data_IF_813061331767
#
_entry.id   IF_813061331767
#
_cell.length_a   1.000
_cell.length_b   1.000
_cell.length_c   1.000
_cell.angle_alpha   90.00
_cell.angle_beta   90.00
_cell.angle_gamma   90.00
#
_symmetry.space_group_name_H-M   'P 1'
#
loop_
_entity.id
_entity.type
_entity.pdbx_description
1 polymer ?
#
# COMPACT_ATOMS: atom_id res chain seq x y z
N UNK A 1 -22.54 27.08 26.08
CA UNK A 1 -21.15 27.70 25.12
C UNK A 1 -20.37 26.75 25.58
N UNK A 2 -19.79 26.01 24.59
CA UNK A 2 -19.03 24.86 25.18
C UNK A 2 -17.92 24.61 23.88
N UNK A 3 -16.89 24.67 23.44
CA UNK A 3 -16.06 24.69 22.48
C UNK A 3 -15.84 23.11 22.29
N UNK A 4 -16.17 22.76 21.09
CA UNK A 4 -15.71 21.08 20.60
C UNK A 4 -14.27 21.08 20.06
N UNK A 5 -13.65 20.93 20.61
CA UNK A 5 -12.09 20.62 19.85
C UNK A 5 -12.12 19.28 20.28
N UNK A 6 -12.86 18.08 18.96
CA UNK A 6 -12.68 16.79 19.45
C UNK A 6 -11.68 16.47 18.31
N UNK A 7 -10.21 16.59 18.43
CA UNK A 7 -9.83 16.27 16.95
C UNK A 7 -10.07 14.30 17.54
N UNK A 8 -9.99 13.77 16.50
CA UNK A 8 -11.16 12.68 16.81
C UNK A 8 -9.61 11.83 15.66
N UNK A 9 -8.69 12.09 16.78
CA UNK A 9 -7.57 10.48 16.77
C UNK A 9 -8.68 9.30 16.92
N UNK A 10 -9.07 9.14 16.48
CA UNK A 10 -10.40 7.59 16.04
C UNK A 10 -9.02 6.35 15.96
N UNK A 11 -9.64 5.76 17.44
CA UNK A 11 -9.06 4.82 17.66
C UNK A 11 -8.98 3.37 16.82
N UNK A 12 -8.65 3.87 15.07
CA UNK A 12 -8.93 2.66 14.14
C UNK A 12 -7.72 1.78 14.45
N UNK A 13 -6.47 2.11 15.50
CA UNK A 13 -5.36 1.16 15.10
C UNK A 13 -5.18 0.12 16.45
N UNK A 14 -6.27 0.13 17.07
CA UNK A 14 -6.40 -1.23 18.18
C UNK A 14 -6.65 -2.11 18.21
N UNK A 15 -6.07 -3.44 17.10
CA UNK A 15 -6.63 -4.43 17.16
C UNK A 15 -7.87 -5.07 17.18
N UNK A 16 -7.72 -5.03 15.17
CA UNK A 16 -8.66 -6.45 15.02
C UNK A 16 -7.42 -7.40 14.47
N UNK A 17 -6.63 -7.95 15.61
CA UNK A 17 -5.43 -8.82 15.79
C UNK A 17 -5.68 -9.94 14.75
N UNK A 18 -7.50 -10.50 15.28
CA UNK A 18 -8.09 -11.50 15.05
C UNK A 18 -9.49 -11.34 14.32
N UNK A 19 -10.04 -10.26 13.94
CA UNK A 19 -11.41 -9.98 13.37
C UNK A 19 -11.39 -10.35 12.13
N UNK A 20 -12.77 -9.90 11.35
CA UNK A 20 -13.30 -9.81 10.20
C UNK A 20 -12.62 -8.57 9.80
N UNK A 21 -12.39 -8.40 8.57
CA UNK A 21 -11.99 -7.09 7.79
C UNK A 21 -13.67 -6.66 7.83
N UNK A 22 -13.86 -5.46 8.64
CA UNK A 22 -14.82 -4.63 8.68
C UNK A 22 -14.71 -3.45 7.97
N UNK A 23 -15.14 -3.25 6.77
CA UNK A 23 -15.51 -1.49 6.27
C UNK A 23 -16.45 -1.10 6.32
N UNK A 24 -16.45 0.16 6.27
CA UNK A 24 -17.50 1.52 6.10
C UNK A 24 -17.13 1.62 4.27
N UNK A 25 -18.42 1.83 3.58
CA UNK A 25 -18.44 2.11 2.09
C UNK A 25 -18.02 3.41 2.03
N UNK A 26 -18.18 4.25 3.08
CA UNK A 26 -17.45 5.67 3.29
C UNK A 26 -16.32 5.98 2.94
N UNK A 27 -15.08 5.01 3.85
CA UNK A 27 -13.82 4.54 3.55
C UNK A 27 -13.42 3.95 2.06
N UNK A 28 -14.38 3.31 1.08
CA UNK A 28 -13.92 2.86 0.13
C UNK A 28 -13.97 4.28 -0.55
N UNK A 29 -14.84 5.38 -0.61
CA UNK A 29 -15.11 7.09 -1.31
C UNK A 29 -13.48 6.73 -2.06
N UNK A 30 -13.33 7.49 -3.17
CA UNK A 30 -11.48 8.20 -3.28
C UNK A 30 -11.96 9.38 -2.55
N UNK A 31 -10.88 9.28 -1.82
CA UNK A 31 -10.70 11.14 -0.93
C UNK A 31 -10.83 10.60 0.41
N UNK A 32 -11.61 9.90 0.94
CA UNK A 32 -11.91 9.74 2.11
C UNK A 32 -10.99 9.91 3.10
N UNK A 33 -9.91 10.17 2.80
CA UNK A 33 -8.87 10.23 3.87
C UNK A 33 -8.17 11.38 4.77
N UNK A 34 -7.65 11.59 5.68
CA UNK A 34 -6.97 12.53 6.09
C UNK A 34 -5.58 12.84 5.80
N UNK A 35 -5.22 12.10 4.92
CA UNK A 35 -3.76 12.71 4.42
C UNK A 35 -3.66 12.82 2.87
N UNK A 36 -4.72 13.22 1.82
CA UNK A 36 -5.01 14.33 0.68
C UNK A 36 -3.97 13.44 -0.53
N UNK A 37 -3.97 12.42 -0.14
CA UNK A 37 -2.97 11.08 -1.55
C UNK A 37 -4.50 10.03 -1.71
N UNK A 38 -5.07 9.90 -2.92
CA UNK A 38 -5.42 8.60 -3.11
C UNK A 38 -5.07 7.69 -2.56
N UNK A 39 -5.64 7.28 -1.47
CA UNK A 39 -5.15 6.14 -0.54
C UNK A 39 -6.93 4.92 -0.25
N UNK A 40 -6.45 4.00 -0.55
CA UNK A 40 -7.66 2.82 -0.19
C UNK A 40 -7.41 1.89 0.80
N UNK A 41 -7.97 2.39 1.41
CA UNK A 41 -8.05 1.97 3.13
C UNK A 41 -8.62 0.53 2.49
N UNK A 42 -9.39 0.31 1.67
CA UNK A 42 -9.18 -1.48 2.03
C UNK A 42 -7.87 -2.23 1.05
N UNK A 43 -7.52 -1.77 0.52
CA UNK A 43 -6.19 -2.54 0.18
C UNK A 43 -4.95 -2.39 1.27
N UNK A 44 -4.90 -1.11 2.00
CA UNK A 44 -4.22 -1.07 3.00
C UNK A 44 -4.36 -1.83 4.02
N UNK A 45 -5.74 -2.01 4.80
CA UNK A 45 -6.07 -3.26 5.63
C UNK A 45 -6.07 -4.55 5.14
N UNK A 46 -6.02 -4.93 4.06
CA UNK A 46 -6.07 -5.74 3.74
C UNK A 46 -4.60 -6.25 3.14
N UNK A 47 -3.82 -5.75 3.15
CA UNK A 47 -2.48 -5.64 2.41
C UNK A 47 -1.85 -6.09 4.43
N UNK A 48 -1.71 -5.30 5.48
CA UNK A 48 -1.72 -5.78 6.85
C UNK A 48 -2.31 -6.88 7.30
N UNK A 49 -3.65 -6.86 6.78
CA UNK A 49 -3.90 -8.72 7.31
C UNK A 49 -3.41 -9.76 6.61
N UNK A 50 -2.80 -9.06 5.23
CA UNK A 50 -1.57 -10.74 4.49
C UNK A 50 -0.27 -10.83 5.77
N UNK A 51 0.14 -9.50 5.61
CA UNK A 51 1.54 -9.74 6.09
C UNK A 51 1.50 -10.44 7.48
N UNK A 52 0.38 -10.17 8.55
CA UNK A 52 0.27 -10.90 10.04
C UNK A 52 0.26 -11.97 9.86
N UNK A 53 -0.21 -13.06 8.38
CA UNK A 53 -0.20 -14.44 8.61
C UNK A 53 0.73 -15.05 9.15
N UNK A 54 2.39 -14.32 8.92
CA UNK A 54 3.56 -14.99 9.84
C UNK A 54 3.66 -14.71 10.90
N UNK A 55 3.08 -13.61 11.66
CA UNK A 55 3.78 -13.29 12.90
C UNK A 55 3.17 -12.03 13.09
N UNK A 56 3.94 -10.56 13.36
CA UNK A 56 3.61 -9.47 13.81
C UNK A 56 3.72 -8.86 12.18
N UNK A 57 3.11 -7.65 11.95
CA UNK A 57 3.48 -6.78 11.02
C UNK A 57 5.00 -6.49 10.56
N UNK A 58 5.60 -6.59 9.38
CA UNK A 58 6.90 -6.46 9.16
C UNK A 58 7.59 -6.08 7.47
N UNK A 59 6.05 -6.10 6.87
CA UNK A 59 6.64 -5.85 5.55
C UNK A 59 6.74 -6.90 4.72
N UNK A 60 6.44 -8.11 4.92
CA UNK A 60 6.94 -9.29 3.96
C UNK A 60 6.01 -10.29 4.95
N UNK A 61 4.37 -10.27 3.97
CA UNK A 61 3.99 -11.59 4.18
C UNK A 61 4.75 -13.00 3.64
N UNK A 62 3.86 -14.15 4.15
CA UNK A 62 4.10 -15.08 3.91
C UNK A 62 3.99 -15.52 1.77
N UNK A 63 4.79 -15.86 1.36
CA UNK A 63 5.68 -15.54 -0.24
C UNK A 63 4.95 -17.06 -0.25
N UNK A 64 4.92 -17.39 -2.08
CA UNK A 64 4.75 -18.81 -2.49
C UNK A 64 5.83 -19.04 -2.56
N UNK A 65 5.90 -20.36 -2.59
CA UNK A 65 7.01 -21.63 -3.12
C UNK A 65 8.03 -20.93 -3.62
N UNK A 66 7.69 -20.33 -5.04
CA UNK A 66 8.63 -20.21 -5.85
C UNK A 66 8.86 -18.89 -5.68
N UNK A 67 8.81 -18.30 -4.59
CA UNK A 67 9.24 -16.46 -4.10
C UNK A 67 10.51 -16.81 -3.49
N UNK A 68 12.04 -16.07 -3.65
CA UNK A 68 12.85 -15.90 -3.08
C UNK A 68 12.36 -14.74 -1.97
N UNK A 69 12.85 -15.48 -1.13
CA UNK A 69 12.68 -14.48 0.41
C UNK A 69 13.95 -12.71 -0.27
N UNK A 70 14.65 -13.26 -0.32
CA UNK A 70 15.65 -12.09 -0.82
C UNK A 70 16.09 -11.76 -1.96
N UNK A 71 15.08 -11.70 -2.83
CA UNK A 71 14.50 -10.87 -3.86
C UNK A 71 13.42 -9.55 -3.23
N UNK A 72 12.75 -10.44 -2.64
CA UNK A 72 11.49 -9.50 -2.01
C UNK A 72 12.22 -8.48 -0.69
N UNK A 73 13.23 -9.08 -0.29
CA UNK A 73 13.83 -7.99 0.68
C UNK A 73 14.61 -6.99 0.02
N UNK A 74 15.48 -7.33 -0.79
CA UNK A 74 16.23 -6.42 -1.49
C UNK A 74 15.73 -5.49 -2.15
N UNK A 75 14.81 -5.84 -3.16
CA UNK A 75 13.73 -5.02 -4.10
C UNK A 75 12.90 -3.83 -2.68
N UNK A 76 12.35 -4.55 -1.50
CA UNK A 76 11.43 -3.86 -0.92
C UNK A 76 12.33 -2.83 -0.27
N UNK A 77 13.27 -3.01 0.71
CA UNK A 77 14.47 -2.14 1.20
C UNK A 77 14.99 -1.16 0.70
N UNK A 78 15.46 -1.40 -0.71
CA UNK A 78 15.89 -0.38 -1.51
C UNK A 78 15.16 0.72 -1.88
N UNK A 79 13.57 0.20 -2.32
CA UNK A 79 12.58 1.62 -2.40
C UNK A 79 12.45 2.20 -1.36
N UNK A 80 12.28 1.07 0.14
CA UNK A 80 12.12 1.95 0.83
C UNK A 80 12.88 3.27 1.12
N UNK A 81 14.79 2.73 1.50
CA UNK A 81 15.71 3.82 1.75
C UNK A 81 15.70 5.02 0.56
N UNK A 82 15.21 4.41 -0.99
CA UNK A 82 15.18 5.50 -1.23
C UNK A 82 13.68 6.56 -1.08
N UNK A 83 12.85 6.08 -0.85
CA UNK A 83 11.86 6.58 -0.79
C UNK A 83 12.34 7.68 0.88
N UNK A 84 12.64 7.09 2.00
CA UNK A 84 13.60 7.80 2.93
C UNK A 84 14.29 9.07 2.37
N UNK A 85 15.49 8.57 1.69
CA UNK A 85 16.10 9.86 1.15
C UNK A 85 15.34 11.01 0.73
N UNK A 86 14.63 10.40 -0.25
CA UNK A 86 13.71 11.83 -0.63
C UNK A 86 13.09 12.52 0.26
N UNK A 87 12.33 11.62 1.30
CA UNK A 87 11.82 13.15 2.42
C UNK A 87 12.62 13.29 3.24
N UNK A 88 14.02 13.23 3.48
CA UNK A 88 14.80 13.88 4.71
C UNK A 88 15.41 14.84 3.30
N UNK A 89 15.61 14.92 1.97
CA UNK A 89 16.00 15.77 1.46
C UNK A 89 14.82 16.87 1.35
N UNK A 90 13.45 17.14 1.84
CA UNK A 90 12.28 17.34 1.23
C UNK A 90 11.98 17.56 0.49
N UNK A 91 12.58 16.83 -0.96
CA UNK A 91 11.87 16.68 -1.67
C UNK A 91 10.14 15.66 -2.24
N UNK A 92 9.49 16.94 -2.85
CA UNK A 92 8.38 15.85 -2.94
C UNK A 92 8.20 14.86 -3.79
N UNK A 93 7.90 13.92 -2.57
CA UNK A 93 7.32 12.36 -3.58
C UNK A 93 6.18 12.22 -3.80
N UNK A 94 6.38 11.38 -4.89
CA UNK A 94 5.21 10.56 -5.54
C UNK A 94 4.06 9.30 -4.55
N UNK A 95 4.88 8.59 -3.63
CA UNK A 95 4.40 7.43 -2.95
C UNK A 95 4.12 8.82 -1.57
N UNK A 96 3.48 8.85 -0.58
CA UNK A 96 2.86 9.02 0.32
C UNK A 96 3.81 9.11 1.55
N UNK A 97 4.42 10.12 2.40
CA UNK A 97 5.12 9.97 3.15
C UNK A 97 5.12 9.06 4.53
N UNK A 98 3.67 8.67 4.70
CA UNK A 98 3.27 8.08 5.64
C UNK A 98 3.68 5.99 5.63
N UNK A 99 4.81 5.84 4.16
CA UNK A 99 5.35 4.67 4.23
C UNK A 99 6.24 4.39 4.52
N UNK A 100 6.88 5.52 4.78
CA UNK A 100 8.50 5.84 5.71
C UNK A 100 7.79 5.33 6.84
N UNK A 101 7.37 5.39 7.56
CA UNK A 101 7.21 4.97 9.25
C UNK A 101 7.25 3.67 9.47
N UNK A 102 7.13 2.63 8.77
CA UNK A 102 7.41 1.25 8.88
C UNK A 102 7.75 0.71 7.49
N UNK A 103 8.51 -0.63 7.49
CA UNK A 103 7.91 -1.73 6.49
C UNK A 103 6.72 -1.96 6.61
N UNK A 104 5.81 -2.27 7.60
CA UNK A 104 4.39 -2.62 7.46
C UNK A 104 3.63 -1.51 6.71
N UNK A 105 3.71 -0.37 6.86
CA UNK A 105 3.19 0.49 6.29
C UNK A 105 3.35 1.40 4.91
N UNK A 106 4.83 0.74 4.36
CA UNK A 106 5.60 0.76 3.02
C UNK A 106 4.98 -0.32 2.11
N UNK A 107 4.53 -1.41 2.74
CA UNK A 107 3.79 -2.69 1.93
C UNK A 107 2.85 -2.15 1.40
N UNK A 108 1.65 -1.64 2.59
CA UNK A 108 0.52 -1.42 2.72
C UNK A 108 0.18 -0.45 1.37
N UNK A 109 1.24 0.85 1.64
CA UNK A 109 1.00 1.95 0.72
C UNK A 109 1.83 1.38 -0.96
N UNK A 110 2.43 0.19 -0.85
CA UNK A 110 2.60 0.22 -2.08
C UNK A 110 1.92 -0.94 -2.51
N UNK A 111 1.14 -1.32 -1.76
CA UNK A 111 -0.04 -2.68 -2.28
C UNK A 111 -1.16 -1.39 -2.90
N UNK A 112 -1.57 -0.58 -1.88
CA UNK A 112 -2.45 0.96 -2.89
C UNK A 112 -2.22 0.91 -4.12
N UNK A 113 -0.69 1.23 -4.21
CA UNK A 113 0.01 2.33 -5.28
C UNK A 113 -0.43 0.82 -6.37
N UNK A 114 -0.08 -0.26 -6.08
CA UNK A 114 0.45 -1.59 -7.01
C UNK A 114 -1.01 -1.57 -7.47
N UNK A 115 -2.38 -1.47 -6.79
CA UNK A 115 -3.69 -1.61 -7.66
C UNK A 115 -4.57 -0.38 -8.13
N UNK A 116 -4.17 0.38 -7.73
CA UNK A 116 -4.84 1.74 -8.08
C UNK A 116 -4.40 2.39 -9.54
N UNK A 117 -2.66 2.68 -8.85
CA UNK A 117 -1.62 3.18 -10.12
C UNK A 117 -0.49 2.64 -10.54
N UNK A 118 -0.83 1.51 -11.41
CA UNK A 118 -0.06 0.32 -11.34
C UNK A 118 1.50 1.08 -12.24
N UNK A 119 0.97 1.71 -13.29
CA UNK A 119 1.93 2.45 -14.35
C UNK A 119 2.91 3.19 -13.54
N UNK A 120 2.27 4.03 -12.34
CA UNK A 120 3.54 4.54 -11.10
C UNK A 120 4.52 4.27 -10.83
N UNK A 121 3.81 2.86 -10.19
CA UNK A 121 4.64 2.19 -9.32
C UNK A 121 5.64 1.51 -10.14
N UNK A 122 5.35 1.12 -11.38
CA UNK A 122 6.27 0.13 -12.40
C UNK A 122 7.31 1.05 -12.74
N UNK A 123 6.92 2.27 -12.97
CA UNK A 123 8.11 3.44 -13.35
C UNK A 123 8.87 3.89 -11.88
N UNK A 124 8.69 3.89 -11.17
CA UNK A 124 9.40 4.67 -9.13
C UNK A 124 10.19 3.13 -9.26
N UNK A 125 9.46 1.78 -9.28
CA UNK A 125 9.73 0.63 -8.48
C UNK A 125 9.73 -0.65 -9.06
N UNK A 126 10.42 -0.79 -10.06
CA UNK A 126 10.25 -1.58 -11.26
C UNK A 126 10.42 -3.12 -10.61
N UNK A 127 11.45 -3.24 -9.67
CA UNK A 127 11.54 -4.11 -9.41
C UNK A 127 10.27 -5.11 -8.08
N UNK A 128 10.22 -3.81 -7.75
CA UNK A 128 9.06 -3.97 -6.67
C UNK A 128 7.48 -4.66 -7.09
N UNK A 129 7.03 -3.85 -8.20
CA UNK A 129 5.93 -4.10 -9.32
C UNK A 129 6.16 -5.64 -9.48
N UNK A 130 7.17 -6.20 -9.84
CA UNK A 130 7.62 -7.62 -10.33
C UNK A 130 7.53 -7.81 -9.18
N UNK A 131 7.51 -7.91 -7.48
CA UNK A 131 7.75 -8.89 -6.83
C UNK A 131 6.14 -8.59 -6.38
N UNK A 132 5.22 -7.76 -6.07
CA UNK A 132 3.81 -7.92 -6.13
C UNK A 132 3.01 -8.43 -7.02
N UNK A 133 3.70 -8.51 -8.26
CA UNK A 133 2.76 -8.91 -9.18
C UNK A 133 2.97 -10.55 -9.17
N UNK A 134 3.97 -11.02 -8.53
CA UNK A 134 4.25 -12.56 -8.05
C UNK A 134 3.37 -12.60 -7.10
N UNK A 135 3.45 -12.21 -5.90
CA UNK A 135 2.76 -12.18 -4.93
C UNK A 135 0.93 -12.31 -4.86
N UNK A 136 0.43 -11.16 -5.29
CA UNK A 136 -1.02 -11.04 -6.20
C UNK A 136 -1.61 -11.53 -6.90
N UNK A 137 -0.55 -12.03 -7.70
CA UNK A 137 -0.82 -13.24 -8.91
C UNK A 137 -1.47 -12.72 -9.74
N UNK A 138 -1.18 -10.95 -10.14
CA UNK A 138 -1.99 -10.37 -11.02
C UNK A 138 -1.24 -9.44 -11.82
N UNK A 139 -1.81 -8.56 -12.81
CA UNK A 139 -1.13 -7.71 -13.66
C UNK A 139 -2.11 -6.50 -13.38
N UNK A 140 -2.30 -5.79 -12.69
CA UNK A 140 -3.21 -4.51 -13.11
C UNK A 140 -3.00 -3.86 -14.09
N UNK A 141 -1.56 -3.29 -14.52
CA UNK A 141 -0.64 -2.66 -15.42
C UNK A 141 -1.20 -3.70 -16.93
N UNK A 142 -1.32 -4.63 -16.98
CA UNK A 142 -2.25 -4.88 -18.43
C UNK A 142 -3.29 -5.05 -18.42
N UNK A 143 -4.10 -4.99 -17.42
CA UNK A 143 -5.87 -5.11 -17.37
C UNK A 143 -6.22 -3.52 -17.74
N UNK A 144 -5.50 -2.37 -17.33
CA UNK A 144 -5.76 -0.87 -17.69
C UNK A 144 -5.04 -1.00 -18.98
N UNK A 145 -4.17 -1.29 -19.58
CA UNK A 145 -4.16 -1.35 -20.79
C UNK A 145 -5.09 -1.82 -22.01
N UNK A 146 -5.44 -3.10 -21.32
CA UNK A 146 -6.76 -3.68 -22.32
C UNK A 146 -7.58 -3.21 -22.18
N UNK A 147 -8.38 -2.46 -20.93
CA UNK A 147 -9.86 -1.98 -20.58
C UNK A 147 -9.79 -1.01 -21.63
N UNK A 148 -8.57 -0.25 -21.88
CA UNK A 148 -8.22 1.10 -22.58
C UNK A 148 -8.30 0.90 -24.32
N UNK A 149 -8.71 0.05 -24.50
CA UNK A 149 -8.32 -0.61 -25.95
C UNK A 149 -9.81 -1.20 -26.39
N UNK A 150 -10.73 -1.36 -25.81
CA UNK A 150 -12.11 -2.18 -25.73
C UNK A 150 -13.13 -0.81 -25.62
N UNK A 151 -12.90 -0.05 -25.26
CA UNK A 151 -13.71 1.37 -25.30
C UNK A 151 -13.65 1.47 -26.76
N UNK A 152 -12.91 1.71 -27.14
CA UNK A 152 -12.08 2.51 -28.59
C UNK A 152 -12.94 1.65 -29.96
N UNK A 153 -13.72 0.65 -29.61
CA UNK A 153 -14.00 0.06 -30.63
C UNK A 153 -15.76 -0.03 -30.87
#
# INVERSE_FOLDING_TARGET
>A
TGLIHEARRTLGGEAWSRGPVILSWADAQPGAHPHDSASNVIFHEFAHKLDMLNGSANGMPPLHANMARKNWTASLSKAYENLYHHIERHHHTTIDPYAAESPAEFFAVLTEVFFEQPARLHHLYPDVYQQLHLFYKQDPLQRISATSHHIKS
#
